data_IF_778252911452
#
_entry.id   IF_778252911452
#
_cell.length_a   1.000
_cell.length_b   1.000
_cell.length_c   1.000
_cell.angle_alpha   90.00
_cell.angle_beta   90.00
_cell.angle_gamma   90.00
#
_symmetry.space_group_name_H-M   'P 1'
#
loop_
_entity.id
_entity.type
_entity.pdbx_description
1 polymer ?
#
# COMPACT_ATOMS: atom_id res chain seq x y z
N UNK A 1 -43.00 -66.19 -6.61
CA UNK A 1 -42.31 -65.79 -7.29
C UNK A 1 -43.23 -64.59 -7.63
N UNK A 2 -42.47 -63.42 -7.71
CA UNK A 2 -42.86 -62.48 -8.68
C UNK A 2 -41.62 -61.10 -8.07
N UNK A 3 -40.74 -60.76 -8.70
CA UNK A 3 -40.14 -59.76 -8.83
C UNK A 3 -39.28 -58.75 -7.81
N UNK A 4 -38.26 -58.35 -7.92
CA UNK A 4 -37.05 -57.70 -7.59
C UNK A 4 -36.37 -57.64 -8.45
N UNK A 5 -36.57 -55.89 -9.14
CA UNK A 5 -35.89 -55.57 -10.24
C UNK A 5 -34.77 -54.75 -9.35
N UNK A 6 -33.30 -54.69 -10.10
CA UNK A 6 -32.57 -54.14 -9.41
C UNK A 6 -32.25 -52.41 -10.15
N UNK A 7 -32.27 -51.93 -8.99
CA UNK A 7 -31.72 -50.45 -9.42
C UNK A 7 -30.94 -49.21 -8.65
N UNK A 8 -29.98 -50.10 -8.53
CA UNK A 8 -28.67 -49.78 -8.04
C UNK A 8 -27.07 -49.81 -8.53
N UNK A 9 -27.23 -48.88 -9.90
CA UNK A 9 -25.61 -48.59 -10.06
C UNK A 9 -26.31 -47.24 -11.24
N UNK A 10 -26.08 -46.01 -10.95
CA UNK A 10 -26.04 -44.72 -11.60
C UNK A 10 -26.50 -43.69 -10.52
N UNK A 11 -25.01 -42.65 -10.74
CA UNK A 11 -25.15 -41.75 -9.86
C UNK A 11 -24.19 -41.29 -9.16
N UNK A 12 -23.13 -41.63 -8.34
CA UNK A 12 -22.03 -41.73 -8.37
C UNK A 12 -21.07 -40.36 -8.57
N UNK A 13 -21.62 -39.74 -9.99
CA UNK A 13 -20.72 -38.98 -11.00
C UNK A 13 -21.45 -38.14 -11.38
N UNK A 14 -22.10 -37.43 -9.94
CA UNK A 14 -21.82 -35.81 -9.86
C UNK A 14 -20.36 -35.56 -9.84
N UNK A 15 -20.32 -34.65 -11.13
CA UNK A 15 -20.12 -33.80 -11.03
C UNK A 15 -18.50 -32.34 -10.80
N UNK A 16 -17.26 -33.18 -10.82
CA UNK A 16 -16.02 -32.15 -10.77
C UNK A 16 -16.00 -32.07 -11.90
N UNK A 17 -16.61 -30.64 -12.65
CA UNK A 17 -16.02 -29.87 -13.71
C UNK A 17 -14.36 -29.69 -13.69
N UNK A 18 -14.03 -30.02 -14.79
CA UNK A 18 -12.13 -29.79 -15.21
C UNK A 18 -12.30 -28.58 -14.91
N UNK A 19 -12.98 -27.36 -15.39
CA UNK A 19 -12.88 -26.27 -15.23
C UNK A 19 -13.18 -25.82 -13.52
N UNK A 20 -13.79 -26.42 -12.99
CA UNK A 20 -13.39 -26.04 -11.25
C UNK A 20 -12.13 -26.64 -10.97
N UNK A 21 -11.57 -27.53 -11.06
CA UNK A 21 -10.38 -28.39 -11.13
C UNK A 21 -9.41 -27.69 -11.52
N UNK A 22 -8.99 -26.63 -12.68
CA UNK A 22 -8.45 -25.99 -13.07
C UNK A 22 -8.20 -24.18 -12.41
N UNK A 23 -9.42 -23.95 -12.07
CA UNK A 23 -9.67 -23.07 -11.15
C UNK A 23 -8.98 -23.21 -10.04
N UNK A 24 -9.09 -24.13 -9.03
CA UNK A 24 -9.01 -24.48 -7.79
C UNK A 24 -7.48 -24.84 -8.12
N UNK A 25 -6.44 -25.35 -8.95
CA UNK A 25 -5.17 -25.38 -9.36
C UNK A 25 -4.74 -24.03 -8.98
N UNK A 26 -5.63 -23.12 -10.18
CA UNK A 26 -4.73 -21.81 -10.16
C UNK A 26 -5.03 -20.53 -8.78
N UNK A 27 -5.56 -21.48 -8.09
CA UNK A 27 -6.17 -20.41 -6.88
C UNK A 27 -5.55 -21.41 -5.44
N UNK A 28 -5.19 -22.64 -5.74
CA UNK A 28 -4.40 -22.85 -4.28
C UNK A 28 -2.94 -23.46 -4.93
N UNK A 29 -2.62 -23.59 -6.20
CA UNK A 29 -1.08 -23.48 -6.35
C UNK A 29 -0.31 -22.56 -5.73
N UNK A 30 0.89 -22.64 -5.44
CA UNK A 30 2.25 -21.97 -4.94
C UNK A 30 1.78 -20.91 -5.99
N UNK A 31 1.96 -19.40 -5.61
CA UNK A 31 2.28 -18.36 -6.69
C UNK A 31 4.17 -18.89 -7.62
N UNK A 32 3.77 -18.94 -8.76
CA UNK A 32 4.63 -18.78 -9.97
C UNK A 32 5.56 -17.77 -9.07
N UNK A 33 6.98 -18.44 -9.38
CA UNK A 33 7.83 -17.18 -9.50
C UNK A 33 8.10 -16.26 -10.40
N UNK A 34 7.42 -14.66 -10.17
CA UNK A 34 7.11 -13.85 -11.44
C UNK A 34 8.45 -14.02 -12.35
N UNK A 35 8.11 -14.33 -13.55
CA UNK A 35 9.09 -14.63 -14.49
C UNK A 35 9.78 -13.15 -14.96
N UNK A 36 10.48 -13.52 -15.74
CA UNK A 36 11.24 -11.80 -16.13
C UNK A 36 10.34 -11.41 -17.01
N UNK A 37 10.09 -10.00 -16.52
CA UNK A 37 9.14 -8.84 -16.69
C UNK A 37 9.94 -8.55 -18.43
N UNK A 38 8.90 -8.16 -19.09
CA UNK A 38 9.44 -7.65 -20.41
C UNK A 38 9.87 -6.05 -20.33
N UNK A 39 9.40 -5.15 -19.55
CA UNK A 39 9.51 -4.61 -19.03
C UNK A 39 11.06 -3.94 -18.13
N UNK A 40 11.61 -4.70 -17.94
CA UNK A 40 12.86 -5.07 -17.31
C UNK A 40 14.22 -5.26 -18.01
N UNK A 41 13.82 -5.68 -19.17
CA UNK A 41 14.84 -5.44 -20.56
C UNK A 41 15.09 -4.26 -21.47
N UNK A 42 13.52 -3.37 -21.32
CA UNK A 42 13.85 -2.36 -21.97
C UNK A 42 14.57 -1.03 -21.75
N UNK A 43 15.53 -1.22 -23.32
CA UNK A 43 16.77 -0.11 -22.86
C UNK A 43 16.04 1.27 -22.06
N UNK A 44 16.25 2.13 -21.22
CA UNK A 44 15.94 3.31 -20.81
C UNK A 44 17.40 4.28 -20.66
N UNK A 45 17.18 5.16 -21.28
CA UNK A 45 18.26 6.12 -21.76
C UNK A 45 18.28 7.24 -20.60
N UNK A 46 18.94 7.06 -19.17
CA UNK A 46 19.01 7.75 -18.46
C UNK A 46 19.40 9.27 -18.27
N UNK A 47 19.97 9.92 -19.35
CA UNK A 47 20.48 11.14 -19.87
C UNK A 47 19.01 11.78 -20.30
N UNK A 48 18.52 11.37 -20.63
CA UNK A 48 17.20 11.76 -21.80
C UNK A 48 16.25 12.53 -20.73
N UNK A 49 16.09 12.15 -19.35
CA UNK A 49 15.15 12.28 -18.42
C UNK A 49 14.57 13.55 -18.53
N UNK A 50 15.46 14.52 -18.63
CA UNK A 50 15.07 16.04 -18.38
C UNK A 50 14.18 17.21 -19.54
N UNK A 51 14.65 15.71 -20.48
CA UNK A 51 14.10 16.38 -21.97
C UNK A 51 12.92 15.35 -22.21
N UNK A 52 12.68 14.47 -21.85
CA UNK A 52 11.33 13.28 -21.73
C UNK A 52 10.61 13.26 -20.67
N UNK A 53 9.15 13.83 -20.41
CA UNK A 53 8.94 13.68 -19.77
C UNK A 53 7.85 12.06 -19.07
N UNK A 54 8.06 11.82 -20.37
CA UNK A 54 7.28 10.20 -19.95
C UNK A 54 8.27 9.05 -19.45
N UNK A 55 9.32 9.16 -20.41
CA UNK A 55 10.70 8.57 -19.88
C UNK A 55 11.12 9.19 -18.62
N UNK A 56 11.01 10.42 -17.65
CA UNK A 56 11.23 10.70 -16.10
C UNK A 56 9.73 10.03 -15.44
N UNK A 57 8.59 10.49 -16.12
CA UNK A 57 7.56 9.60 -14.99
C UNK A 57 7.48 8.29 -15.12
N UNK A 58 7.86 6.94 -15.88
CA UNK A 58 8.03 5.93 -16.17
C UNK A 58 9.65 5.41 -15.17
N UNK A 59 10.45 6.11 -15.49
CA UNK A 59 11.38 5.81 -14.10
C UNK A 59 11.09 5.98 -12.88
N UNK A 60 10.75 7.31 -12.12
CA UNK A 60 10.04 7.76 -11.50
C UNK A 60 9.57 7.13 -10.44
N UNK A 61 8.39 6.26 -11.48
CA UNK A 61 7.24 5.55 -11.02
C UNK A 61 7.91 3.80 -11.63
N UNK A 62 9.26 3.57 -11.48
CA UNK A 62 9.34 1.93 -11.78
C UNK A 62 9.00 1.12 -10.40
N UNK A 63 8.23 0.14 -10.92
CA UNK A 63 8.02 -0.99 -9.65
C UNK A 63 9.27 -1.44 -9.13
N UNK A 64 8.92 -1.89 -8.05
CA UNK A 64 10.62 -2.42 -7.09
C UNK A 64 10.69 -4.15 -8.04
N UNK A 65 9.67 -4.72 -8.28
CA UNK A 65 9.83 -6.27 -8.94
C UNK A 65 10.76 -5.68 -10.02
N UNK A 66 10.73 -4.67 -11.29
CA UNK A 66 11.61 -3.97 -11.90
C UNK A 66 13.15 -3.95 -11.33
N UNK A 67 12.73 -3.24 -10.33
CA UNK A 67 14.24 -2.60 -9.91
C UNK A 67 15.08 -3.57 -9.38
N UNK A 68 14.19 -4.45 -9.06
CA UNK A 68 14.73 -6.07 -8.53
C UNK A 68 15.85 -6.90 -10.03
N UNK A 69 14.92 -6.73 -10.81
CA UNK A 69 15.43 -7.52 -12.32
C UNK A 69 16.51 -6.32 -13.28
N UNK A 70 16.37 -5.34 -13.03
CA UNK A 70 17.55 -4.42 -13.23
C UNK A 70 18.75 -4.28 -12.34
N UNK A 71 18.19 -3.78 -11.56
CA UNK A 71 19.69 -4.15 -10.29
C UNK A 71 20.28 -5.62 -9.45
N UNK A 72 19.42 -6.76 -9.35
CA UNK A 72 19.73 -7.66 -8.58
C UNK A 72 19.91 -7.39 -7.42
N UNK A 73 19.83 -8.44 -6.09
CA UNK A 73 19.98 -8.21 -4.91
C UNK A 73 20.33 -6.82 -4.96
N UNK A 74 19.84 -6.21 -3.21
CA UNK A 74 20.38 -4.82 -3.01
C UNK A 74 19.59 -4.42 -1.45
N UNK A 75 19.94 -3.41 -0.96
CA UNK A 75 19.46 -2.95 0.31
C UNK A 75 19.18 -1.17 -0.24
N UNK A 76 17.67 -1.16 -0.46
CA UNK A 76 17.55 -0.03 -0.40
C UNK A 76 16.52 0.82 1.42
N UNK A 77 17.06 1.90 1.53
CA UNK A 77 16.38 2.63 2.48
C UNK A 77 16.15 4.00 1.98
N UNK A 78 14.47 3.88 2.88
CA UNK A 78 13.80 5.45 2.44
C UNK A 78 13.25 5.84 3.85
N UNK A 79 13.82 7.22 4.06
CA UNK A 79 13.59 8.29 5.36
C UNK A 79 12.62 8.98 4.98
N UNK A 80 11.06 9.25 5.07
CA UNK A 80 10.28 10.42 5.16
C UNK A 80 9.84 11.40 6.23
N UNK A 81 9.90 12.25 6.16
CA UNK A 81 9.57 13.51 7.50
C UNK A 81 8.74 14.11 6.67
N UNK A 82 7.59 14.18 7.31
CA UNK A 82 6.07 15.17 6.86
C UNK A 82 5.80 16.06 8.16
N UNK A 83 5.54 17.03 8.06
CA UNK A 83 4.96 17.60 8.94
C UNK A 83 3.51 18.34 8.34
N UNK A 84 2.50 18.19 8.77
CA UNK A 84 1.34 19.15 8.34
C UNK A 84 1.00 20.25 9.41
N UNK A 85 0.77 21.27 8.78
CA UNK A 85 0.10 22.78 9.51
C UNK A 85 -1.10 23.02 9.14
N UNK A 86 -1.88 23.46 10.02
CA UNK A 86 -3.21 23.63 9.92
C UNK A 86 -3.25 25.07 9.75
N UNK A 87 -4.17 25.82 8.78
CA UNK A 87 -3.87 26.76 8.87
C UNK A 87 -4.85 28.37 9.48
N UNK A 88 -4.30 29.36 10.39
CA UNK A 88 -4.74 29.93 10.90
C UNK A 88 -6.36 30.06 11.38
N UNK A 89 -6.42 29.52 9.86
CA UNK A 89 -8.38 30.01 9.54
C UNK A 89 -9.11 29.17 10.72
N UNK A 90 -8.86 28.41 11.51
CA UNK A 90 -10.02 27.72 12.22
C UNK A 90 -9.23 27.24 13.79
N UNK A 91 -10.87 27.46 14.29
CA UNK A 91 -11.09 28.11 15.89
C UNK A 91 -10.49 27.49 16.73
N UNK A 92 -9.13 26.32 16.08
CA UNK A 92 -8.42 25.84 17.00
C UNK A 92 -6.88 26.61 17.48
N UNK A 93 -6.60 27.62 17.12
CA UNK A 93 -5.29 27.87 16.36
C UNK A 93 -4.09 26.76 15.85
N UNK A 94 -4.65 26.11 14.69
CA UNK A 94 -3.29 25.46 14.27
C UNK A 94 -2.90 24.12 15.04
N UNK A 95 -3.09 22.88 14.95
CA UNK A 95 -2.43 22.04 15.02
C UNK A 95 -1.14 21.33 14.08
N UNK A 96 0.32 20.75 14.63
CA UNK A 96 1.07 20.53 13.83
C UNK A 96 0.72 18.55 14.29
N UNK A 97 1.30 18.16 12.77
CA UNK A 97 1.28 16.89 12.92
C UNK A 97 2.27 16.43 12.34
N UNK A 98 3.31 15.93 13.01
CA UNK A 98 4.78 15.71 12.53
C UNK A 98 4.98 14.12 12.99
N UNK A 99 5.51 13.19 11.73
CA UNK A 99 6.26 12.07 11.51
C UNK A 99 7.25 12.04 10.78
N UNK A 100 8.42 11.12 11.52
CA UNK A 100 9.67 10.53 10.70
C UNK A 100 8.97 9.30 10.77
N UNK A 101 9.02 8.56 9.31
CA UNK A 101 9.03 6.95 9.02
C UNK A 101 10.39 6.80 8.07
N UNK A 102 11.02 5.53 8.55
CA UNK A 102 12.20 4.76 8.20
C UNK A 102 11.85 3.55 7.79
N UNK A 103 11.87 3.48 6.27
CA UNK A 103 11.68 1.94 5.58
C UNK A 103 12.86 1.53 5.43
N UNK A 104 13.26 0.12 5.21
CA UNK A 104 14.63 -0.50 4.70
C UNK A 104 13.65 -1.93 4.09
N UNK A 105 14.51 -1.93 3.13
CA UNK A 105 13.81 -2.67 2.15
C UNK A 105 15.10 -3.86 1.64
N UNK A 106 15.19 -5.18 2.05
CA UNK A 106 16.21 -6.22 1.81
C UNK A 106 16.19 -6.68 0.52
N UNK A 107 16.04 -6.69 -0.80
CA UNK A 107 15.96 -7.43 -2.10
C UNK A 107 16.78 -8.38 -2.13
N UNK A 108 15.83 -9.83 -1.80
CA UNK A 108 16.93 -11.41 -2.10
C UNK A 108 16.76 -11.10 -3.48
N UNK A 109 17.49 -12.42 -3.98
CA UNK A 109 17.28 -13.08 -5.52
C UNK A 109 15.47 -13.92 -5.54
N UNK A 110 15.55 -13.68 -6.79
CA UNK A 110 13.90 -14.50 -7.63
C UNK A 110 12.56 -13.96 -6.43
N UNK A 111 12.78 -12.33 -6.27
CA UNK A 111 11.65 -12.52 -5.71
C UNK A 111 11.21 -12.07 -4.08
N UNK A 112 12.13 -12.66 -3.54
CA UNK A 112 12.61 -12.75 -1.75
C UNK A 112 13.11 -11.42 -1.42
N UNK A 113 12.11 -11.17 -0.10
CA UNK A 113 12.45 -9.63 0.48
C UNK A 113 12.38 -9.50 1.87
N UNK A 114 12.65 -8.60 2.41
CA UNK A 114 12.44 -7.86 3.96
C UNK A 114 12.05 -6.47 3.88
N UNK A 115 11.03 -6.40 4.60
CA UNK A 115 10.31 -4.83 4.42
C UNK A 115 10.19 -4.93 6.36
N UNK A 116 11.59 -3.61 6.31
CA UNK A 116 11.09 -3.33 8.07
C UNK A 116 10.86 -1.70 8.14
N UNK A 117 9.41 -1.30 8.43
CA UNK A 117 9.06 0.19 9.06
C UNK A 117 8.97 0.56 10.01
N UNK A 118 9.79 1.51 10.40
CA UNK A 118 9.51 2.02 11.95
C UNK A 118 9.30 3.29 11.47
N UNK A 119 8.85 4.01 13.28
CA UNK A 119 8.85 5.16 12.91
C UNK A 119 9.02 6.22 14.83
N UNK A 120 9.45 7.77 14.50
CA UNK A 120 9.18 8.19 15.90
C UNK A 120 8.26 8.45 16.48
N UNK A 121 7.55 7.35 16.82
CA UNK A 121 6.29 7.59 17.80
C UNK A 121 6.20 5.42 18.28
N UNK A 122 7.34 4.99 18.04
CA UNK A 122 7.87 3.93 17.84
C UNK A 122 6.35 2.75 17.48
N UNK A 123 5.90 3.03 16.09
CA UNK A 123 5.05 2.18 15.67
C UNK A 123 5.99 1.46 14.32
N UNK A 124 5.99 0.57 13.86
CA UNK A 124 6.13 -0.44 12.78
C UNK A 124 5.98 -1.89 12.65
N UNK A 125 6.62 -2.17 11.67
CA UNK A 125 6.38 -3.61 11.46
C UNK A 125 7.75 -4.22 11.02
N UNK A 126 7.84 -5.42 10.59
CA UNK A 126 8.69 -6.69 9.40
C UNK A 126 7.99 -7.26 8.60
N UNK A 127 7.56 -7.13 7.51
CA UNK A 127 7.34 -8.62 6.60
C UNK A 127 8.62 -9.20 6.12
N UNK A 128 8.93 -10.57 6.07
CA UNK A 128 10.06 -11.39 5.40
C UNK A 128 9.06 -12.25 4.51
N UNK A 129 9.09 -11.94 3.06
CA UNK A 129 8.44 -13.07 2.65
C UNK A 129 9.73 -13.72 1.67
N UNK A 130 9.50 -14.82 1.81
CA UNK A 130 10.85 -16.13 1.60
C UNK A 130 9.99 -16.97 1.06
N UNK A 131 10.31 -17.69 -0.17
CA UNK A 131 10.01 -18.73 -0.77
C UNK A 131 8.55 -18.90 -0.66
N UNK A 132 7.52 -17.85 -1.29
CA UNK A 132 5.77 -18.47 -1.12
C UNK A 132 5.27 -17.94 0.49
N UNK A 133 6.59 -18.07 1.28
CA UNK A 133 5.93 -17.49 2.99
C UNK A 133 5.78 -16.25 3.51
N UNK A 134 4.73 -15.85 3.90
CA UNK A 134 4.47 -14.02 4.65
C UNK A 134 4.95 -14.29 5.80
N UNK A 135 6.19 -13.85 6.54
CA UNK A 135 5.84 -13.93 8.14
C UNK A 135 5.94 -12.28 8.68
N UNK A 136 5.01 -12.19 9.67
CA UNK A 136 4.87 -10.74 9.93
C UNK A 136 4.89 -10.45 11.43
N UNK A 137 5.72 -9.48 11.83
CA UNK A 137 5.72 -9.22 13.43
C UNK A 137 5.19 -7.45 13.45
N UNK A 138 4.53 -6.70 14.61
CA UNK A 138 5.09 -5.46 14.77
C UNK A 138 6.45 -4.95 15.53
N UNK A 139 6.85 -4.00 15.32
CA UNK A 139 7.76 -3.46 16.04
C UNK A 139 8.46 -4.69 17.05
N UNK A 140 7.83 -4.50 17.82
CA UNK A 140 8.45 -5.25 19.34
C UNK A 140 8.15 -6.77 20.05
N UNK A 141 6.89 -7.22 18.50
CA UNK A 141 6.18 -8.21 18.73
C UNK A 141 7.15 -9.53 17.67
N UNK A 142 6.77 -10.98 18.61
CA UNK A 142 6.51 -12.08 17.75
C UNK A 142 6.96 -12.07 16.36
N UNK A 143 7.39 -12.71 15.11
CA UNK A 143 7.20 -13.19 14.15
C UNK A 143 6.11 -13.89 14.12
N UNK A 144 4.90 -14.32 13.32
CA UNK A 144 4.10 -14.75 13.00
C UNK A 144 3.82 -15.04 11.50
N UNK A 145 3.80 -16.30 11.04
CA UNK A 145 3.62 -17.17 9.63
C UNK A 145 2.19 -16.12 9.27
N UNK A 146 1.83 -15.69 8.11
CA UNK A 146 0.75 -15.04 7.74
C UNK A 146 0.41 -15.57 6.27
N UNK A 147 -0.86 -15.99 6.19
CA UNK A 147 -1.45 -16.42 4.89
C UNK A 147 -1.48 -15.53 4.10
N UNK A 148 -1.09 -15.73 2.73
CA UNK A 148 -0.85 -14.85 1.71
C UNK A 148 -1.86 -14.32 1.23
N UNK A 149 -3.10 -15.14 0.71
CA UNK A 149 -4.48 -14.79 0.43
C UNK A 149 -5.22 -13.42 1.01
N UNK A 150 -4.48 -13.40 2.43
CA UNK A 150 -5.11 -12.36 3.19
C UNK A 150 -3.67 -11.11 3.13
N UNK A 151 -2.86 -11.48 2.82
CA UNK A 151 -1.13 -10.23 3.12
C UNK A 151 -1.17 -10.43 1.57
N UNK A 152 -1.64 -8.82 0.71
CA UNK A 152 -0.46 -8.46 -0.14
C UNK A 152 0.92 -8.15 -0.16
N UNK A 153 1.68 -9.31 -0.51
CA UNK A 153 2.85 -8.56 -0.28
C UNK A 153 3.51 -7.74 -1.21
N UNK A 154 3.23 -7.89 -2.10
CA UNK A 154 3.46 -7.05 -3.69
C UNK A 154 3.07 -5.87 -3.42
N UNK A 155 1.72 -5.49 -2.69
CA UNK A 155 1.58 -3.88 -2.37
C UNK A 155 2.26 -3.59 -1.09
N UNK A 156 3.18 -4.44 -0.44
CA UNK A 156 3.97 -3.67 0.73
C UNK A 156 4.87 -3.45 0.63
N UNK A 157 5.56 -4.88 -0.49
CA UNK A 157 6.96 -3.97 -0.96
C UNK A 157 7.01 -2.72 -1.79
N UNK A 158 5.75 -2.47 -2.94
CA UNK A 158 5.40 -1.60 -3.34
C UNK A 158 6.01 -0.26 -2.53
N UNK A 159 4.52 0.05 -1.78
CA UNK A 159 4.68 0.84 -0.65
C UNK A 159 5.99 1.18 0.52
N UNK A 160 6.88 0.53 0.29
CA UNK A 160 8.08 0.58 1.18
C UNK A 160 9.42 1.56 0.71
N UNK A 161 9.28 1.57 -0.80
CA UNK A 161 9.82 2.66 -1.40
C UNK A 161 8.94 3.44 -2.61
N UNK A 162 7.80 4.08 -1.71
CA UNK A 162 6.60 4.76 -2.59
C UNK A 162 6.97 6.34 -2.39
N UNK A 163 7.78 6.71 -1.76
CA UNK A 163 8.27 8.51 -1.57
C UNK A 163 8.83 8.40 -2.96
N UNK A 164 9.37 8.26 -3.53
CA UNK A 164 9.67 9.26 -4.81
C UNK A 164 8.44 9.46 -5.91
N UNK A 165 7.98 8.14 -6.67
CA UNK A 165 6.51 8.11 -7.01
C UNK A 165 5.64 8.88 -6.11
N UNK A 166 5.40 8.90 -4.87
CA UNK A 166 4.57 10.10 -4.26
C UNK A 166 5.46 11.72 -4.54
N UNK A 167 6.41 12.11 -4.35
CA UNK A 167 7.15 13.38 -5.23
C UNK A 167 6.84 13.69 -6.17
N UNK A 168 6.53 13.12 -7.12
CA UNK A 168 6.06 13.07 -8.52
C UNK A 168 4.82 13.41 -9.26
N UNK A 169 4.05 12.45 -8.14
CA UNK A 169 2.34 12.65 -8.19
C UNK A 169 2.23 14.09 -7.57
N UNK A 170 2.55 14.29 -6.20
CA UNK A 170 2.48 15.46 -5.98
C UNK A 170 2.56 16.98 -6.46
N UNK A 171 4.18 16.58 -7.10
CA UNK A 171 4.63 17.47 -8.07
C UNK A 171 3.96 18.08 -9.18
N UNK A 172 2.92 16.56 -9.61
CA UNK A 172 2.36 17.10 -11.17
C UNK A 172 3.40 16.63 -12.09
N UNK A 173 4.40 15.88 -11.65
CA UNK A 173 5.68 15.63 -12.59
C UNK A 173 6.93 16.48 -12.00
N UNK A 174 8.02 16.00 -11.58
CA UNK A 174 8.87 16.14 -11.19
C UNK A 174 9.86 17.05 -12.33
N UNK A 175 10.04 18.55 -12.37
CA UNK A 175 11.32 19.18 -12.92
C UNK A 175 12.51 18.71 -12.94
N UNK A 176 13.46 18.36 -14.13
CA UNK A 176 14.08 17.72 -13.87
C UNK A 176 15.75 18.56 -14.77
N UNK A 177 17.23 18.60 -14.09
CA UNK A 177 18.18 19.17 -14.82
C UNK A 177 19.63 18.49 -14.80
N UNK A 178 19.83 17.50 -15.91
CA UNK A 178 21.05 17.38 -15.60
C UNK A 178 22.58 18.20 -14.42
N UNK A 179 22.93 17.23 -13.91
CA UNK A 179 23.80 18.15 -13.26
C UNK A 179 25.38 17.69 -13.60
N UNK A 180 25.23 16.78 -13.19
CA UNK A 180 26.62 15.98 -13.67
C UNK A 180 26.11 14.23 -13.98
N UNK A 181 27.24 13.67 -14.45
CA UNK A 181 27.44 11.88 -14.12
C UNK A 181 28.70 11.62 -12.86
N UNK A 182 28.22 11.15 -12.40
CA UNK A 182 29.40 10.44 -11.06
C UNK A 182 29.71 8.54 -11.01
N UNK A 183 29.97 8.40 -9.97
CA UNK A 183 29.33 6.99 -9.83
C UNK A 183 29.05 6.98 -8.37
N UNK A 184 28.23 5.76 -8.13
CA UNK A 184 27.72 5.41 -6.99
C UNK A 184 27.55 3.87 -6.78
N UNK A 185 27.56 3.24 -5.55
CA UNK A 185 27.97 2.24 -5.74
C UNK A 185 28.44 0.90 -6.64
N UNK A 186 29.75 1.58 -7.15
CA UNK A 186 30.53 1.31 -8.22
C UNK A 186 29.94 1.55 -9.64
N UNK A 187 29.03 1.81 -9.59
CA UNK A 187 27.82 2.25 -11.26
C UNK A 187 28.03 3.50 -11.16
N UNK A 188 27.34 3.54 -12.37
CA UNK A 188 27.84 5.31 -13.32
C UNK A 188 26.53 5.41 -13.23
N UNK A 189 26.08 6.99 -12.95
CA UNK A 189 24.86 7.48 -12.73
C UNK A 189 25.31 8.95 -12.93
N UNK A 190 23.80 9.32 -13.39
CA UNK A 190 23.56 10.25 -14.20
C UNK A 190 22.35 11.34 -12.79
N UNK A 191 23.11 12.40 -12.13
CA UNK A 191 23.05 13.19 -10.90
C UNK A 191 21.15 14.42 -12.11
N UNK A 192 20.53 14.26 -11.08
CA UNK A 192 19.66 14.88 -12.00
C UNK A 192 19.35 15.42 -10.37
N UNK A 193 19.56 17.07 -10.96
CA UNK A 193 18.67 18.45 -10.30
C UNK A 193 17.49 18.64 -10.56
N UNK A 194 16.29 18.49 -9.06
CA UNK A 194 15.17 18.97 -9.13
C UNK A 194 15.15 20.06 -8.52
N UNK A 195 14.31 21.15 -9.74
CA UNK A 195 13.84 22.52 -9.57
C UNK A 195 12.81 22.91 -9.83
N UNK A 196 11.73 22.53 -9.31
CA UNK A 196 10.35 22.63 -9.27
C UNK A 196 9.27 21.45 -9.68
N UNK A 197 8.27 22.06 -10.65
CA UNK A 197 7.19 21.13 -10.86
C UNK A 197 6.00 21.37 -11.93
N UNK A 198 5.48 20.51 -12.11
CA UNK A 198 4.52 20.55 -13.43
C UNK A 198 5.05 19.82 -14.55
N UNK A 199 6.16 19.14 -13.97
CA UNK A 199 6.92 18.50 -15.42
C UNK A 199 6.23 17.40 -16.50
N UNK A 200 5.01 17.28 -15.87
CA UNK A 200 4.05 16.06 -16.41
C UNK A 200 3.04 16.76 -17.51
N UNK A 201 3.41 16.04 -19.02
CA UNK A 201 2.43 16.63 -19.47
C UNK A 201 0.93 15.95 -19.29
N UNK A 202 0.10 16.70 -19.38
CA UNK A 202 -1.37 16.44 -19.64
C UNK A 202 -1.52 14.71 -19.70
N UNK A 203 -1.79 14.04 -19.35
CA UNK A 203 -1.61 12.27 -19.73
C UNK A 203 -3.43 12.31 -19.93
N UNK A 204 -3.43 11.53 -21.17
CA UNK A 204 -5.12 11.29 -21.64
C UNK A 204 -5.45 9.86 -21.30
N UNK A 205 -5.15 9.73 -19.87
CA UNK A 205 -6.05 8.56 -18.98
C UNK A 205 -6.94 8.90 -17.94
N UNK A 206 -7.67 9.70 -18.75
CA UNK A 206 -9.03 9.61 -18.53
C UNK A 206 -9.36 8.21 -19.23
N UNK A 207 -9.03 6.89 -18.93
CA UNK A 207 -10.36 5.68 -18.84
C UNK A 207 -11.27 6.73 -18.50
N UNK A 208 -12.56 6.37 -19.03
CA UNK A 208 -14.05 6.85 -18.22
C UNK A 208 -14.29 5.62 -17.45
N UNK A 209 -13.88 5.76 -15.97
CA UNK A 209 -14.41 4.93 -14.96
C UNK A 209 -15.70 5.45 -14.94
N UNK A 210 -16.57 4.22 -14.64
CA UNK A 210 -17.61 4.68 -14.29
C UNK A 210 -18.11 5.83 -13.17
N UNK A 211 -18.81 6.46 -13.35
CA UNK A 211 -19.13 7.50 -11.70
C UNK A 211 -19.32 7.23 -10.80
N UNK A 212 -18.15 7.42 -9.36
CA UNK A 212 -18.55 7.23 -8.31
C UNK A 212 -19.78 7.63 -7.63
N UNK A 213 -20.61 6.15 -7.59
CA UNK A 213 -22.31 6.38 -6.63
C UNK A 213 -21.57 6.25 -5.48
N UNK A 214 -22.13 7.56 -4.67
CA UNK A 214 -22.33 8.01 -2.97
C UNK A 214 -23.63 7.78 -2.74
N UNK A 215 -23.66 7.42 -1.35
CA UNK A 215 -24.92 7.34 -0.89
C UNK A 215 -25.75 7.91 -0.80
N UNK A 216 -26.76 8.32 -1.12
CA UNK A 216 -27.33 9.78 -1.17
C UNK A 216 -26.97 10.51 -1.69
N UNK A 217 -26.29 10.14 -3.10
CA UNK A 217 -25.59 11.16 -4.40
C UNK A 217 -24.70 12.39 -3.84
N UNK A 218 -24.30 12.40 -2.84
CA UNK A 218 -22.81 12.95 -2.15
C UNK A 218 -22.08 12.13 -1.57
N UNK A 219 -20.90 12.65 -1.55
CA UNK A 219 -19.54 11.87 -0.36
C UNK A 219 -19.69 11.95 1.06
N UNK A 220 -19.51 11.33 2.21
CA UNK A 220 -19.90 11.95 3.33
C UNK A 220 -18.90 12.33 3.56
N UNK A 221 -19.08 13.35 4.88
CA UNK A 221 -18.12 14.51 5.35
C UNK A 221 -16.55 14.10 5.26
N UNK A 222 -16.03 12.83 5.13
CA UNK A 222 -14.72 12.03 5.36
C UNK A 222 -14.05 12.23 3.68
N UNK A 223 -15.14 11.56 3.14
CA UNK A 223 -14.64 11.16 2.33
C UNK A 223 -14.78 12.94 1.26
N UNK A 224 -15.81 13.78 1.65
CA UNK A 224 -15.73 15.19 0.95
C UNK A 224 -13.89 16.00 1.15
N UNK A 225 -13.79 15.62 2.44
CA UNK A 225 -12.94 16.44 2.99
C UNK A 225 -11.26 15.53 2.41
N UNK A 226 -11.47 13.94 1.72
CA UNK A 226 -10.59 13.76 1.67
C UNK A 226 -10.15 13.62 -0.04
N UNK A 227 -11.70 13.87 -1.00
CA UNK A 227 -11.13 14.81 -2.02
C UNK A 227 -11.44 16.20 -2.19
N UNK A 228 -11.62 17.25 -1.14
CA UNK A 228 -10.94 18.71 -1.39
C UNK A 228 -9.53 18.29 -0.92
N UNK A 229 -8.91 17.76 -0.04
CA UNK A 229 -7.54 17.12 -0.10
C UNK A 229 -7.09 17.31 -1.73
N UNK A 230 -6.98 16.22 -2.15
CA UNK A 230 -6.64 15.70 -3.65
C UNK A 230 -6.81 16.82 -4.84
N UNK A 231 -8.26 17.34 -4.49
CA UNK A 231 -8.27 18.51 -5.81
C UNK A 231 -7.70 19.63 -5.95
N UNK A 232 -7.24 20.33 -4.48
CA UNK A 232 -6.71 21.85 -4.19
C UNK A 232 -5.63 21.37 -3.56
N UNK A 233 -4.88 20.13 -3.39
CA UNK A 233 -3.31 19.84 -3.16
C UNK A 233 -2.23 20.89 -4.37
N UNK A 234 -2.09 21.84 -3.84
CA UNK A 234 -1.19 22.53 -4.87
C UNK A 234 0.76 22.44 -4.53
N UNK A 235 1.43 22.19 -5.16
CA UNK A 235 2.52 22.26 -5.05
C UNK A 235 2.87 23.67 -4.38
N UNK A 236 4.22 24.23 -3.80
CA UNK A 236 4.37 25.64 -3.85
C UNK A 236 5.92 25.41 -3.72
N UNK A 237 6.55 24.62 -3.09
CA UNK A 237 8.16 24.54 -3.91
C UNK A 237 8.68 22.97 -3.80
N UNK A 238 9.60 22.23 -4.78
CA UNK A 238 10.18 21.32 -4.75
C UNK A 238 11.35 20.93 -5.19
N UNK A 239 12.21 20.89 -4.20
CA UNK A 239 13.66 20.82 -4.86
C UNK A 239 14.84 20.05 -4.44
N UNK A 240 15.65 19.45 -5.18
CA UNK A 240 16.35 18.29 -4.23
C UNK A 240 16.77 17.56 -5.57
N UNK A 241 17.93 16.29 -5.40
CA UNK A 241 18.44 15.41 -6.34
C UNK A 241 18.17 14.03 -6.31
N UNK A 242 18.46 13.69 -7.17
CA UNK A 242 17.74 12.39 -7.76
C UNK A 242 18.93 11.70 -8.38
N UNK A 243 19.53 10.46 -7.92
CA UNK A 243 20.20 9.95 -9.00
C UNK A 243 19.84 8.46 -9.81
N UNK A 244 19.97 8.29 -10.78
CA UNK A 244 19.55 7.13 -11.73
C UNK A 244 20.68 6.29 -12.50
N UNK A 245 20.87 5.35 -12.09
CA UNK A 245 22.01 4.35 -12.95
C UNK A 245 21.82 4.42 -14.82
N UNK A 246 22.95 4.77 -15.29
CA UNK A 246 23.01 4.58 -16.45
C UNK A 246 22.21 3.76 -17.44
N UNK A 247 22.95 2.15 -17.03
CA UNK A 247 23.34 1.15 -17.61
C UNK A 247 21.48 0.73 -17.65
N UNK A 248 21.15 1.11 -16.72
CA UNK A 248 19.52 0.23 -16.12
C UNK A 248 18.74 0.90 -16.10
N UNK A 249 18.79 2.32 -15.86
CA UNK A 249 17.78 3.44 -15.53
C UNK A 249 16.81 3.02 -14.21
N UNK A 250 16.99 2.24 -13.44
CA UNK A 250 16.65 2.25 -11.84
C UNK A 250 17.14 3.74 -11.27
N UNK A 251 16.48 3.93 -10.38
CA UNK A 251 16.83 4.96 -9.26
C UNK A 251 17.37 4.51 -8.21
N UNK A 252 18.56 4.95 -8.25
CA UNK A 252 19.52 4.47 -6.76
C UNK A 252 19.46 5.76 -5.71
N UNK A 253 18.92 6.78 -5.49
CA UNK A 253 18.81 7.34 -4.62
C UNK A 253 18.28 8.84 -4.92
N UNK A 254 17.45 9.67 -4.02
CA UNK A 254 17.30 10.97 -3.83
C UNK A 254 17.20 11.59 -2.65
N UNK A 255 17.06 13.04 -2.11
CA UNK A 255 16.82 13.67 -1.67
C UNK A 255 15.97 14.76 -1.92
N UNK A 256 14.73 14.50 -1.62
CA UNK A 256 13.48 15.36 -2.28
C UNK A 256 13.04 16.44 -0.87
N UNK A 257 12.91 17.82 -1.25
CA UNK A 257 12.21 18.42 -0.25
C UNK A 257 10.71 19.13 -0.97
N UNK A 258 10.04 19.15 -0.24
CA UNK A 258 8.71 19.77 -0.90
C UNK A 258 7.66 20.13 -0.14
N UNK A 259 6.89 21.51 -0.46
CA UNK A 259 6.52 22.29 0.15
C UNK A 259 5.07 22.34 -0.25
N UNK A 260 3.76 21.76 -0.20
CA UNK A 260 2.46 21.52 -0.69
C UNK A 260 1.48 22.58 -0.13
N UNK A 261 0.58 22.86 0.01
CA UNK A 261 -0.87 23.69 0.04
C UNK A 261 -2.21 22.90 0.33
N UNK A 262 -3.19 23.45 1.07
CA UNK A 262 -4.34 23.18 0.28
C UNK A 262 -5.28 24.49 0.66
N UNK A 263 -5.85 25.11 -0.85
CA UNK A 263 -5.52 25.80 -1.12
C UNK A 263 -7.36 26.52 -0.55
N UNK A 264 -7.64 27.46 0.63
CA UNK A 264 -8.30 27.46 1.40
C UNK A 264 -9.80 28.37 0.71
N UNK A 265 -10.69 27.80 0.94
CA UNK A 265 -12.02 28.77 0.46
C UNK A 265 -12.45 30.21 0.58
N UNK A 266 -12.30 31.00 0.07
CA UNK A 266 -12.69 32.48 0.33
C UNK A 266 -11.24 33.46 0.86
N UNK A 267 -10.17 33.20 0.40
CA UNK A 267 -9.27 34.51 0.68
C UNK A 267 -8.78 34.22 1.82
N UNK A 268 -9.17 33.48 2.88
CA UNK A 268 -8.41 33.48 4.53
C UNK A 268 -7.42 32.87 4.43
N UNK A 269 -6.43 32.39 3.51
CA UNK A 269 -4.93 31.69 3.38
C UNK A 269 -5.23 30.19 3.61
N UNK A 270 -4.12 28.87 3.37
CA UNK A 270 -4.54 28.16 3.18
C UNK A 270 -5.08 27.46 4.02
N UNK A 271 -6.29 26.19 3.83
CA UNK A 271 -6.22 25.53 5.07
C UNK A 271 -5.58 24.32 5.29
N UNK A 272 -4.69 23.89 5.01
CA UNK A 272 -3.57 22.91 5.51
C UNK A 272 -2.26 23.49 4.45
N UNK A 273 -0.97 23.38 5.12
CA UNK A 273 0.33 23.07 4.27
C UNK A 273 1.11 22.27 4.69
N UNK A 274 1.55 21.22 3.66
CA UNK A 274 2.74 19.83 4.22
C UNK A 274 3.83 20.45 3.75
N UNK A 275 5.27 20.15 4.95
CA UNK A 275 6.47 20.37 4.47
C UNK A 275 6.52 18.64 4.30
N UNK A 276 7.26 18.25 3.27
CA UNK A 276 7.52 16.48 3.03
C UNK A 276 9.64 16.93 2.87
N UNK A 277 10.13 15.88 3.63
CA UNK A 277 11.57 15.50 3.24
C UNK A 277 11.63 14.27 3.17
N UNK A 278 12.40 13.55 1.66
CA UNK A 278 12.31 12.03 1.49
C UNK A 278 13.78 11.85 1.35
N UNK A 279 14.37 11.13 1.65
CA UNK A 279 15.99 10.75 1.18
C UNK A 279 15.89 9.05 0.72
N UNK A 280 16.33 8.51 -0.69
CA UNK A 280 16.67 7.22 -0.66
C UNK A 280 17.61 6.67 -0.75
N UNK A 281 18.20 5.79 -0.56
CA UNK A 281 19.69 5.12 -0.81
C UNK A 281 19.66 3.93 -0.90
N UNK A 282 20.17 3.46 -2.26
CA UNK A 282 20.30 2.31 -2.68
C UNK A 282 21.83 1.88 -2.42
N UNK A 283 22.13 0.36 -1.79
CA UNK A 283 23.12 0.01 -1.33
C UNK A 283 23.44 -1.72 -1.32
N UNK A 284 24.51 -1.68 -1.91
CA UNK A 284 24.87 -3.19 -1.65
C UNK A 284 24.19 -4.59 -2.91
N UNK A 285 24.11 -3.54 -4.22
CA UNK A 285 23.42 -3.74 -5.29
C UNK A 285 24.37 -4.86 -5.74
N UNK A 286 23.99 -6.28 -6.22
CA UNK A 286 24.42 -7.45 -6.45
C UNK A 286 24.81 -8.32 -5.62
N UNK A 287 24.78 -7.51 -4.25
CA UNK A 287 25.17 -8.44 -3.39
C UNK A 287 23.34 -9.00 -2.79
N UNK A 288 23.72 -10.71 -2.30
CA UNK A 288 22.87 -11.14 -1.65
C UNK A 288 22.72 -10.91 0.07
N UNK A 289 21.43 -10.22 0.34
CA UNK A 289 20.77 -10.13 1.66
C UNK A 289 21.35 -11.38 3.07
N UNK A 290 21.20 -12.48 2.15
CA UNK A 290 21.31 -13.57 2.92
C UNK A 290 19.90 -13.95 3.89
N UNK A 291 18.91 -13.36 3.47
CA UNK A 291 17.45 -13.86 3.63
C UNK A 291 17.47 -15.24 4.46
N UNK A 292 17.11 -15.03 5.61
CA UNK A 292 16.69 -16.44 6.62
C UNK A 292 15.01 -15.94 6.82
N UNK A 293 14.16 -17.38 7.00
CA UNK A 293 12.86 -17.29 7.53
C UNK A 293 13.35 -16.70 8.83
N UNK A 294 13.10 -16.18 9.47
CA UNK A 294 12.52 -15.52 11.11
C UNK A 294 12.32 -17.07 12.01
N UNK A 295 12.87 -16.81 13.31
CA UNK A 295 11.80 -17.93 13.96
C UNK A 295 10.37 -17.14 14.56
N UNK A 296 9.24 -18.12 14.08
CA UNK A 296 7.75 -17.70 14.41
C UNK A 296 7.17 -18.43 15.41
N UNK A 297 5.83 -17.85 15.79
CA UNK A 297 4.84 -18.08 16.69
C UNK A 297 3.86 -18.43 16.27
N UNK A 298 3.16 -19.25 16.31
CA UNK A 298 1.51 -19.67 15.89
C UNK A 298 0.80 -18.86 16.11
N UNK A 299 -0.14 -18.32 15.15
CA UNK A 299 -1.01 -17.58 15.80
C UNK A 299 -1.71 -17.70 16.82
N UNK A 300 -2.08 -17.14 17.32
CA UNK A 300 -2.81 -17.73 18.86
C UNK A 300 -4.23 -17.68 18.00
N UNK A 301 -5.34 -19.18 18.34
CA UNK A 301 -6.25 -19.59 17.85
C UNK A 301 -6.99 -18.15 18.33
N UNK A 302 -7.78 -17.14 17.43
CA UNK A 302 -9.05 -16.44 18.27
C UNK A 302 -10.02 -18.01 18.30
N UNK A 303 -10.59 -18.07 19.42
CA UNK A 303 -11.85 -18.75 19.48
C UNK A 303 -12.69 -18.59 18.08
N UNK A 304 -13.13 -19.01 17.17
CA UNK A 304 -13.98 -18.50 16.55
C UNK A 304 -15.18 -18.07 16.89
N UNK A 305 -15.09 -16.02 17.23
CA UNK A 305 -15.91 -15.53 17.74
C UNK A 305 -17.38 -15.81 16.89
N UNK A 306 -18.22 -16.37 17.36
CA UNK A 306 -19.63 -15.80 16.76
C UNK A 306 -19.70 -17.67 15.53
N UNK A 307 -20.02 -18.81 16.09
CA UNK A 307 -20.48 -19.73 14.88
C UNK A 307 -21.93 -19.23 14.89
N UNK A 308 -22.54 -18.39 16.16
CA UNK A 308 -24.20 -18.63 16.09
C UNK A 308 -24.39 -16.84 16.16
N UNK A 309 -24.28 -15.63 15.51
CA UNK A 309 -24.72 -14.29 15.83
C UNK A 309 -25.72 -13.68 16.44
N UNK A 310 -27.11 -15.00 15.94
CA UNK A 310 -28.23 -14.89 16.66
C UNK A 310 -29.14 -15.11 17.63
N UNK A 311 -27.72 -15.67 18.61
CA UNK A 311 -27.71 -16.63 20.12
C UNK A 311 -27.48 -14.86 20.79
N UNK A 312 -26.46 -14.12 20.47
CA UNK A 312 -26.30 -12.68 21.39
C UNK A 312 -27.38 -11.80 20.86
N UNK A 313 -28.35 -12.43 20.01
CA UNK A 313 -29.73 -11.40 19.93
C UNK A 313 -31.08 -12.48 20.75
N UNK A 314 -30.77 -13.37 21.06
CA UNK A 314 -31.45 -14.13 21.91
C UNK A 314 -32.83 -15.13 20.86
N UNK A 315 -32.22 -15.33 19.61
CA UNK A 315 -32.70 -15.80 18.90
C UNK A 315 -32.38 -17.28 18.72
N UNK A 316 -32.98 -18.25 18.69
CA UNK A 316 -32.43 -19.50 18.50
C UNK A 316 -32.67 -19.82 17.02
N UNK A 317 -32.01 -20.52 16.03
CA UNK A 317 -31.67 -20.67 15.01
C UNK A 317 -32.70 -21.98 15.16
N UNK A 318 -34.18 -21.70 14.40
CA UNK A 318 -35.02 -22.24 14.48
C UNK A 318 -36.75 -22.01 14.33
N UNK A 319 -36.77 -20.80 14.72
CA UNK A 319 -37.95 -19.87 14.96
C UNK A 319 -39.13 -19.53 13.62
N UNK A 320 -39.92 -20.63 13.44
CA UNK A 320 -40.84 -20.44 11.86
C UNK A 320 -41.30 -19.01 11.57
N UNK A 321 -41.61 -18.40 10.72
CA UNK A 321 -41.73 -17.02 10.70
C UNK A 321 -43.25 -17.29 10.79
N UNK A 322 -44.09 -16.98 11.74
CA UNK A 322 -45.55 -16.94 11.99
C UNK A 322 -46.03 -17.11 13.51
N UNK A 323 -45.99 -16.55 14.26
CA UNK A 323 -46.61 -16.15 15.68
C UNK A 323 -46.45 -14.78 15.90
N UNK A 324 -47.81 -14.05 16.16
CA UNK A 324 -47.79 -12.69 16.45
C UNK A 324 -47.22 -12.66 17.81
N UNK A 325 -46.49 -11.46 17.94
CA UNK A 325 -45.94 -11.41 19.51
C UNK A 325 -47.40 -10.40 19.84
N UNK A 326 -47.84 -11.38 21.30
CA UNK A 326 -48.56 -10.74 21.93
C UNK A 326 -47.79 -10.39 23.66
N UNK A 327 -48.24 -9.32 24.05
CA UNK A 327 -47.59 -8.85 25.36
C UNK A 327 -46.58 -8.41 25.81
N UNK A 328 -47.12 -6.56 25.74
CA UNK A 328 -45.59 -6.18 26.25
C UNK A 328 -45.69 -6.69 28.14
N UNK A 329 -44.89 -6.38 28.64
CA UNK A 329 -44.55 -6.87 30.24
C UNK A 329 -44.87 -5.16 30.55
N UNK A 330 -45.87 -4.75 31.31
CA UNK A 330 -46.03 -3.67 32.25
C UNK A 330 -44.40 -3.27 33.26
N UNK A 331 -44.35 -1.84 33.07
CA UNK A 331 -43.33 -1.13 33.81
C UNK A 331 -43.72 -0.92 35.16
N UNK A 332 -43.46 -2.35 36.19
CA UNK A 332 -43.68 -2.13 37.82
C UNK A 332 -42.26 -1.65 38.15
N UNK A 333 -42.66 -0.41 38.83
CA UNK A 333 -41.72 0.43 39.15
C UNK A 333 -40.80 -0.08 40.57
N UNK A 334 -39.95 0.19 40.84
CA UNK A 334 -39.17 0.08 42.08
C UNK A 334 -38.69 1.51 42.72
N UNK A 335 -38.78 2.07 43.69
CA UNK A 335 -38.37 3.19 44.59
C UNK A 335 -37.26 2.79 45.11
N UNK A 336 -36.43 3.51 44.87
CA UNK A 336 -34.86 3.42 45.73
C UNK A 336 -34.84 4.87 46.46
N UNK A 337 -35.14 4.83 47.63
CA UNK A 337 -35.04 6.24 48.90
C UNK A 337 -33.85 7.12 48.67
N UNK A 338 -33.59 7.87 48.94
CA UNK A 338 -32.74 9.18 49.56
C UNK A 338 -32.14 8.24 50.92
N UNK A 339 -30.90 8.30 51.47
CA UNK A 339 -30.48 8.01 52.63
C UNK A 339 -28.85 8.25 53.32
N UNK A 340 -28.82 9.19 52.97
CA UNK A 340 -28.07 10.05 54.51
C UNK A 340 -26.35 9.55 53.86
#
# INVERSE_FOLDING_TARGET
MRRLAPLLFLFALSCRRSEDQAAKQRIFSPEEPLGTLAEAKEPLDARSLAEDAQLAHRVLHMPQAEIEQRLGPHRAQTRVQFAWFRGPGLKDGGSEVSLSEETTLLQGPGGDFDVRLSNDRNQGFELVWLKGEAFVKSLYGPFRKRRTDRTDVGRIREQALSALPTFDRMGRGLKLKVVNESVAEGRRVVRYGVAGWGGRAAGKDERELPPVQYPGNAPDPDTARRLELWEKEEPVSISGTILVDIETGAPLGCDLKGHFKVAGSSGAGPNAELDLHSVLITQAVGKNPGLQPPKWEPEPSVPHAVKDPLRFLGKEPGATPGAPSAAEPEEEGDEESEGR
#
